data_IF_643962732944
#
_entry.id   IF_643962732944
#
_cell.length_a   1.000
_cell.length_b   1.000
_cell.length_c   1.000
_cell.angle_alpha   90.00
_cell.angle_beta   90.00
_cell.angle_gamma   90.00
#
_symmetry.space_group_name_H-M   'P 1'
#
loop_
_entity.id
_entity.type
_entity.pdbx_description
1 polymer ?
#
# COMPACT_ATOMS: atom_id res chain seq x y z
N UNK A 1 25.29 10.37 0.10
CA UNK A 1 24.53 9.47 0.32
C UNK A 1 23.37 8.66 -0.63
N UNK A 2 22.86 7.72 -0.89
CA UNK A 2 21.97 7.07 -1.70
C UNK A 2 21.30 7.32 -2.39
N UNK A 3 21.24 7.66 -3.38
CA UNK A 3 19.59 8.39 -3.70
C UNK A 3 18.60 7.20 -3.90
N UNK A 4 17.69 7.59 -3.47
CA UNK A 4 15.95 6.72 -3.10
C UNK A 4 15.75 7.50 -4.11
N UNK A 5 14.76 8.47 -4.37
CA UNK A 5 14.57 8.70 -5.74
C UNK A 5 14.62 9.06 -6.81
N UNK A 6 14.56 8.96 -8.19
CA UNK A 6 14.72 8.74 -9.08
C UNK A 6 14.66 10.52 -9.64
N UNK A 7 14.54 11.30 -8.90
CA UNK A 7 14.46 12.67 -9.41
C UNK A 7 15.25 13.38 -8.11
N UNK A 8 15.48 14.54 -8.61
CA UNK A 8 16.74 15.15 -7.52
C UNK A 8 15.96 16.42 -6.47
N UNK A 9 14.89 16.45 -7.15
CA UNK A 9 13.77 17.17 -6.23
C UNK A 9 13.05 16.79 -5.46
N UNK A 10 12.58 15.27 -5.47
CA UNK A 10 11.95 14.71 -4.35
C UNK A 10 13.37 14.10 -3.26
N UNK A 11 14.02 13.79 -3.99
CA UNK A 11 15.66 13.20 -2.72
C UNK A 11 16.45 14.32 -2.30
N UNK A 12 16.05 15.98 -2.11
CA UNK A 12 16.21 17.28 -1.78
C UNK A 12 14.95 16.97 -0.29
N UNK A 13 13.72 16.67 -1.27
CA UNK A 13 12.22 17.04 -0.14
C UNK A 13 12.65 16.47 0.80
N UNK A 14 13.00 14.55 0.66
CA UNK A 14 13.57 13.68 1.39
C UNK A 14 14.54 14.13 2.48
N UNK A 15 15.80 14.83 2.11
CA UNK A 15 16.80 14.99 3.09
C UNK A 15 16.25 15.65 4.08
N UNK A 16 15.73 17.20 3.64
CA UNK A 16 15.39 18.22 4.02
C UNK A 16 14.22 18.07 5.38
N UNK A 17 12.99 17.18 5.07
CA UNK A 17 11.65 16.76 5.49
C UNK A 17 11.67 15.66 6.00
N UNK A 18 12.51 14.47 5.94
CA UNK A 18 12.44 13.20 6.40
C UNK A 18 11.24 12.20 5.67
N UNK A 19 10.19 13.57 4.76
CA UNK A 19 9.41 12.24 3.87
C UNK A 19 9.15 13.25 2.55
N UNK A 20 8.44 12.54 1.58
CA UNK A 20 8.20 13.83 0.44
C UNK A 20 6.43 12.77 0.11
N UNK A 21 5.73 14.20 -0.68
CA UNK A 21 4.52 13.85 -0.54
C UNK A 21 4.25 13.77 -2.45
N UNK A 22 3.58 12.74 -3.18
CA UNK A 22 3.47 12.73 -3.98
C UNK A 22 1.89 12.21 -4.60
N UNK A 23 1.75 12.50 -5.61
CA UNK A 23 -0.17 12.54 -5.96
C UNK A 23 0.80 10.62 -6.67
N UNK A 24 0.40 10.34 -5.69
CA UNK A 24 1.02 8.51 -6.20
C UNK A 24 -0.37 7.91 -7.10
N UNK A 25 -1.32 7.78 -6.76
CA UNK A 25 -2.80 7.05 -7.23
C UNK A 25 -3.93 7.77 -7.64
N UNK A 26 -4.75 7.99 -8.68
CA UNK A 26 -5.72 8.60 -9.60
C UNK A 26 -6.88 8.36 -8.53
N UNK A 27 -7.69 8.89 -8.84
CA UNK A 27 -9.32 8.85 -8.12
C UNK A 27 -9.57 6.96 -8.09
N UNK A 28 -9.86 6.69 -9.87
CA UNK A 28 -10.27 5.53 -10.35
C UNK A 28 -9.33 4.68 -9.47
N UNK A 29 -8.13 4.61 -9.71
CA UNK A 29 -7.16 3.72 -9.01
C UNK A 29 -7.24 3.16 -7.41
N UNK A 30 -7.87 4.39 -6.99
CA UNK A 30 -8.02 4.48 -5.56
C UNK A 30 -9.37 3.73 -5.57
N UNK A 31 -10.50 3.76 -6.33
CA UNK A 31 -11.65 3.77 -6.18
C UNK A 31 -11.88 1.68 -6.78
N UNK A 32 -10.90 1.25 -7.58
CA UNK A 32 -10.32 0.45 -7.85
C UNK A 32 -10.23 -0.72 -6.72
N UNK A 33 -9.26 -0.14 -5.77
CA UNK A 33 -8.78 -0.67 -4.54
C UNK A 33 -10.11 -0.66 -3.44
N UNK A 34 -10.43 0.28 -3.54
CA UNK A 34 -12.08 0.45 -2.18
C UNK A 34 -12.85 -0.77 -2.40
N UNK A 35 -13.70 -0.60 -4.01
CA UNK A 35 -14.07 -1.78 -4.40
C UNK A 35 -13.72 -3.25 -4.27
N UNK A 36 -12.53 -3.38 -4.42
CA UNK A 36 -11.63 -4.88 -4.14
C UNK A 36 -11.78 -5.67 -2.50
N UNK A 37 -11.52 -4.32 -1.57
CA UNK A 37 -11.61 -4.03 -0.63
C UNK A 37 -12.71 -4.52 -0.11
N UNK A 38 -14.05 -3.84 -0.51
CA UNK A 38 -15.54 -4.31 -0.01
C UNK A 38 -15.81 -5.31 -0.78
N UNK A 39 -15.66 -5.96 -2.03
CA UNK A 39 -15.98 -7.56 -2.00
C UNK A 39 -15.48 -8.52 -1.87
N UNK A 40 -14.26 -8.19 -1.11
CA UNK A 40 -13.93 -9.29 -0.51
C UNK A 40 -14.18 -9.29 0.75
N UNK A 41 -14.78 -10.28 1.37
CA UNK A 41 -14.95 -10.79 2.69
C UNK A 41 -13.74 -10.61 3.56
N UNK A 42 -13.50 -10.04 4.42
CA UNK A 42 -12.62 -10.04 5.95
C UNK A 42 -12.25 -11.32 6.23
N UNK A 43 -11.45 -12.27 6.48
CA UNK A 43 -11.26 -13.03 7.54
C UNK A 43 -11.59 -13.30 8.76
N UNK A 44 -12.39 -14.10 9.35
CA UNK A 44 -12.42 -13.89 10.30
C UNK A 44 -11.52 -13.29 11.66
N UNK A 45 -10.23 -14.32 11.22
CA UNK A 45 -9.50 -13.80 12.38
C UNK A 45 -8.95 -12.23 12.37
N UNK A 46 -9.11 -11.37 11.08
CA UNK A 46 -8.52 -10.38 11.35
C UNK A 46 -9.97 -9.39 11.95
N UNK A 47 -11.55 -10.10 11.60
CA UNK A 47 -12.62 -9.19 12.19
C UNK A 47 -12.60 -8.83 13.85
N UNK A 48 -11.97 -9.76 14.27
CA UNK A 48 -11.91 -9.64 15.93
C UNK A 48 -10.96 -8.48 16.17
N UNK A 49 -10.29 -8.24 15.75
CA UNK A 49 -8.84 -7.18 16.03
C UNK A 49 -9.88 -5.64 15.84
N UNK A 50 -10.03 -4.63 16.81
CA UNK A 50 -9.57 -3.33 16.80
C UNK A 50 -9.18 -2.63 15.76
N UNK A 51 -7.94 -2.87 15.43
CA UNK A 51 -6.99 -2.64 14.09
C UNK A 51 -6.48 -3.81 13.51
N UNK A 52 -6.63 -4.29 12.47
CA UNK A 52 -6.48 -5.03 11.77
C UNK A 52 -5.65 -4.88 10.37
N UNK A 53 -4.48 -5.36 9.79
CA UNK A 53 -3.90 -5.35 8.70
C UNK A 53 -3.60 -7.24 7.64
N UNK A 54 -4.26 -6.86 6.08
CA UNK A 54 -4.37 -7.99 5.72
C UNK A 54 -3.07 -9.03 5.39
N UNK A 55 -1.95 -8.17 6.12
CA UNK A 55 -0.74 -9.32 5.95
C UNK A 55 -0.96 -9.98 7.45
N UNK A 56 -1.72 -9.38 8.30
CA UNK A 56 -1.38 -10.98 9.18
C UNK A 56 -2.92 -11.68 9.28
N UNK A 57 -3.69 -11.58 8.01
CA UNK A 57 -4.31 -13.07 7.81
C UNK A 57 -3.81 -14.54 8.87
N UNK A 58 -4.51 -15.37 8.84
CA UNK A 58 -3.92 -16.48 9.13
C UNK A 58 -4.42 -17.19 7.80
N UNK A 59 -5.00 -16.65 6.73
CA UNK A 59 -5.19 -17.58 5.01
C UNK A 59 -4.56 -16.56 4.00
N UNK A 60 -3.44 -17.78 3.83
CA UNK A 60 -2.67 -17.27 2.63
C UNK A 60 -3.18 -17.28 1.60
N UNK A 61 -4.00 -17.86 1.01
CA UNK A 61 -4.83 -17.47 -0.40
C UNK A 61 -4.58 -15.86 -0.22
N UNK A 62 -5.93 -15.35 0.68
CA UNK A 62 -6.39 -13.80 0.79
C UNK A 62 -5.19 -12.93 0.96
N UNK A 63 -4.02 -13.44 1.60
CA UNK A 63 -2.57 -12.62 2.01
C UNK A 63 -2.11 -12.36 0.38
N UNK A 64 -2.26 -13.54 -0.57
CA UNK A 64 -1.71 -13.44 -1.66
C UNK A 64 -2.61 -12.43 -3.13
N UNK A 65 -4.02 -12.85 -2.49
CA UNK A 65 -4.74 -11.94 -3.33
C UNK A 65 -4.60 -10.58 -3.03
N UNK A 66 -4.63 -10.53 -1.79
CA UNK A 66 -4.32 -8.68 -1.87
C UNK A 66 -2.77 -8.46 -2.02
N UNK A 67 -2.13 -8.90 -1.97
CA UNK A 67 -0.89 -8.16 -2.52
C UNK A 67 -0.70 -8.36 -3.02
N UNK A 68 -1.20 -9.34 -4.31
CA UNK A 68 -1.23 -9.13 -6.01
C UNK A 68 -1.87 -8.14 -6.41
N UNK A 69 -3.80 -7.86 -5.86
CA UNK A 69 -4.14 -6.83 -6.42
C UNK A 69 -3.49 -5.23 -6.50
N UNK A 70 -2.82 -4.98 -5.21
CA UNK A 70 -2.21 -3.67 -4.63
C UNK A 70 -1.05 -3.51 -5.43
N UNK A 71 0.05 -4.38 -5.81
CA UNK A 71 1.16 -4.46 -6.40
C UNK A 71 0.70 -3.96 -8.03
N UNK A 72 -0.16 -4.80 -8.29
CA UNK A 72 -0.59 -4.48 -9.89
C UNK A 72 -0.77 -3.38 -10.30
N UNK A 73 -1.20 -2.38 -9.24
CA UNK A 73 -1.85 -1.10 -9.07
C UNK A 73 -0.60 -0.13 -8.75
N UNK A 74 0.56 -0.74 -8.07
CA UNK A 74 1.53 0.09 -7.66
C UNK A 74 2.47 0.03 -8.30
N UNK A 75 2.85 -1.07 -8.80
CA UNK A 75 4.33 -1.47 -9.64
C UNK A 75 4.70 -0.38 -10.82
N UNK A 76 3.78 -0.17 -11.60
CA UNK A 76 3.96 0.86 -12.52
C UNK A 76 4.59 2.14 -12.45
N UNK A 77 3.81 3.03 -11.03
CA UNK A 77 4.39 4.35 -10.57
C UNK A 77 5.33 4.10 -9.60
N UNK A 78 5.60 2.96 -9.09
CA UNK A 78 7.10 2.65 -8.18
C UNK A 78 8.24 2.92 -9.06
N UNK A 79 8.07 2.10 -10.23
CA UNK A 79 9.39 2.25 -11.20
C UNK A 79 9.48 3.90 -11.84
N UNK A 80 8.34 4.52 -11.66
CA UNK A 80 9.05 6.15 -12.25
C UNK A 80 9.29 6.66 -11.01
N UNK A 81 9.14 6.70 -9.72
CA UNK A 81 9.35 6.78 -8.25
C UNK A 81 10.66 6.76 -8.12
N UNK A 82 10.72 5.39 -8.06
CA UNK A 82 12.21 4.98 -7.01
C UNK A 82 13.24 4.15 -8.46
N UNK A 83 14.67 4.96 -8.18
CA UNK A 83 15.45 4.27 -8.91
C UNK A 83 15.78 3.05 -8.50
N UNK A 84 16.09 2.23 -7.39
CA UNK A 84 16.05 1.28 -6.82
C UNK A 84 14.95 0.59 -6.03
N UNK A 85 14.07 -0.02 -5.77
CA UNK A 85 12.94 -1.03 -5.01
C UNK A 85 12.89 -1.94 -5.04
N UNK A 86 12.09 -2.74 -3.75
CA UNK A 86 11.46 -4.19 -3.56
C UNK A 86 10.65 -3.66 -2.60
N UNK A 87 9.29 -4.01 -3.14
CA UNK A 87 8.11 -4.22 -2.52
C UNK A 87 8.06 -5.48 -1.68
N UNK A 88 7.67 -5.33 -0.50
CA UNK A 88 7.68 -6.02 0.65
C UNK A 88 6.28 -6.59 1.03
N UNK A 89 5.22 -5.61 1.29
CA UNK A 89 4.39 -5.51 1.89
C UNK A 89 3.50 -4.91 0.94
N UNK A 90 2.27 -5.29 0.44
CA UNK A 90 1.06 -4.77 0.17
C UNK A 90 -0.09 -4.77 1.01
N UNK A 91 -0.86 -4.24 1.58
CA UNK A 91 -1.75 -4.41 2.59
C UNK A 91 -2.89 -3.45 2.81
N UNK A 92 -4.01 -3.81 3.10
CA UNK A 92 -4.99 -3.24 3.35
C UNK A 92 -4.84 -2.69 5.11
N UNK A 93 -5.04 -1.43 6.17
CA UNK A 93 -4.70 -1.18 7.25
C UNK A 93 -6.76 -1.10 7.33
N UNK A 94 -6.99 -1.63 8.65
CA UNK A 94 -8.55 -0.87 9.08
C UNK A 94 -8.32 -1.19 10.41
N UNK A 95 -9.12 -0.31 10.81
CA UNK A 95 -9.83 0.16 11.98
C UNK A 95 -10.99 0.23 12.31
N UNK A 96 -11.54 -0.48 13.09
CA UNK A 96 -13.31 0.00 13.44
C UNK A 96 -13.02 0.97 14.00
N UNK A 97 -14.27 1.80 13.74
CA UNK A 97 -14.72 3.72 14.27
C UNK A 97 -15.02 2.63 15.82
N UNK A 98 -14.68 3.65 16.86
CA UNK A 98 -15.31 3.23 18.22
C UNK A 98 -16.27 3.79 18.12
N UNK A 99 -17.42 2.84 18.80
CA UNK A 99 -18.83 3.18 18.28
C UNK A 99 -19.01 4.15 19.85
#
# INVERSE_FOLDING_TARGET
MYNVFSTAELQQELEQNGYVVIDFLIESEVQTLLNFYQRNSLPEDLVKHSVSFSILSSDTSYRQLVSCEIKNLFAPKLITIFSEYRGLLYNFATKKRSV
#
